data_IF_631185536295
#
_entry.id   IF_631185536295
#
_cell.length_a   1.000
_cell.length_b   1.000
_cell.length_c   1.000
_cell.angle_alpha   90.00
_cell.angle_beta   90.00
_cell.angle_gamma   90.00
#
_symmetry.space_group_name_H-M   'P 1'
#
loop_
_entity.id
_entity.type
_entity.pdbx_description
1 polymer ?
#
# COMPACT_ATOMS: atom_id res chain seq x y z
N UNK A 1 13.74 5.04 -23.93
CA UNK A 1 12.40 4.71 -24.28
C UNK A 1 11.56 4.63 -23.24
N UNK A 2 12.07 4.16 -21.77
CA UNK A 2 11.55 3.43 -20.72
C UNK A 2 10.73 4.81 -19.94
N UNK A 3 11.63 5.50 -19.61
CA UNK A 3 10.81 6.81 -18.85
C UNK A 3 9.62 7.28 -19.38
N UNK A 4 9.66 7.55 -20.29
CA UNK A 4 8.71 8.28 -20.94
C UNK A 4 7.09 7.40 -20.79
N UNK A 5 7.66 6.06 -20.62
CA UNK A 5 6.35 5.40 -20.67
C UNK A 5 5.96 5.24 -19.13
N UNK A 6 6.79 5.33 -18.18
CA UNK A 6 6.86 5.50 -17.02
C UNK A 6 5.18 6.63 -16.36
N UNK A 7 6.05 7.85 -16.89
CA UNK A 7 5.90 9.18 -16.76
C UNK A 7 4.00 9.36 -17.35
N UNK A 8 4.32 8.88 -18.56
CA UNK A 8 2.65 8.66 -19.53
C UNK A 8 1.59 7.93 -18.45
N UNK A 9 2.32 6.27 -18.26
CA UNK A 9 1.69 5.90 -17.02
C UNK A 9 1.08 5.97 -15.79
N UNK A 10 1.54 7.03 -14.99
CA UNK A 10 1.51 7.50 -13.87
C UNK A 10 1.18 8.93 -13.76
N UNK A 11 1.39 9.75 -15.55
CA UNK A 11 0.77 10.84 -15.37
C UNK A 11 1.88 11.76 -14.48
N UNK A 12 2.71 11.37 -14.52
CA UNK A 12 4.09 11.99 -13.51
C UNK A 12 4.61 13.20 -14.34
N UNK A 13 4.61 14.69 -14.14
CA UNK A 13 5.65 15.69 -14.39
C UNK A 13 7.18 15.30 -14.60
N UNK A 14 7.74 16.23 -15.46
CA UNK A 14 9.18 16.17 -15.12
C UNK A 14 9.94 16.19 -14.01
N UNK A 15 9.01 17.25 -13.26
CA UNK A 15 9.24 17.91 -11.68
C UNK A 15 9.07 16.56 -10.97
N UNK A 16 8.44 15.81 -11.11
CA UNK A 16 7.80 14.60 -9.92
C UNK A 16 9.35 13.60 -10.01
N UNK A 17 9.31 13.39 -11.12
CA UNK A 17 10.73 12.76 -11.52
C UNK A 17 12.02 12.97 -11.27
N UNK A 18 12.31 14.39 -10.86
CA UNK A 18 13.40 14.92 -10.15
C UNK A 18 13.26 15.16 -9.08
N UNK A 19 11.97 15.45 -8.42
CA UNK A 19 12.02 15.32 -7.11
C UNK A 19 12.15 13.94 -6.47
N UNK A 20 11.78 12.54 -6.81
CA UNK A 20 11.62 11.74 -6.36
C UNK A 20 13.56 11.07 -6.57
N UNK A 21 13.89 11.67 -7.44
CA UNK A 21 15.57 11.25 -7.96
C UNK A 21 16.15 11.77 -6.72
N UNK A 22 16.26 13.44 -6.46
CA UNK A 22 16.50 13.98 -4.80
C UNK A 22 16.17 12.95 -3.99
N UNK A 23 14.90 12.11 -3.74
CA UNK A 23 14.86 12.02 -2.72
C UNK A 23 15.49 10.67 -2.49
N UNK A 24 15.74 9.97 -3.77
CA UNK A 24 16.61 8.57 -3.37
C UNK A 24 18.37 9.19 -3.03
N UNK A 25 18.57 10.38 -3.48
CA UNK A 25 19.68 10.58 -3.69
C UNK A 25 20.05 10.87 -1.98
N UNK A 26 19.24 11.71 -1.18
CA UNK A 26 19.29 12.57 0.02
C UNK A 26 18.77 11.35 1.12
N UNK A 27 18.76 10.15 0.78
CA UNK A 27 18.40 9.11 1.84
C UNK A 27 17.00 9.02 2.40
N UNK A 28 16.21 9.49 1.82
CA UNK A 28 14.92 10.14 2.38
C UNK A 28 13.66 9.15 2.21
N UNK A 29 12.77 8.71 3.31
CA UNK A 29 11.97 7.92 3.58
C UNK A 29 11.01 7.85 2.60
N UNK A 30 10.18 6.56 2.33
CA UNK A 30 9.25 6.57 1.19
C UNK A 30 8.14 7.44 1.61
N UNK A 31 7.97 8.00 2.60
CA UNK A 31 6.90 8.40 2.98
C UNK A 31 7.24 10.52 2.91
N UNK A 32 8.49 10.22 3.38
CA UNK A 32 8.68 11.91 2.92
C UNK A 32 8.74 11.95 1.63
N UNK A 33 9.39 11.31 0.57
CA UNK A 33 9.14 11.09 -0.74
C UNK A 33 7.61 11.21 -1.34
N UNK A 34 6.81 10.72 -0.72
CA UNK A 34 5.14 10.91 -0.56
C UNK A 34 4.98 11.93 -0.91
N UNK A 35 5.03 13.03 0.78
CA UNK A 35 4.30 14.41 0.96
C UNK A 35 5.31 14.81 0.07
N UNK A 36 6.57 15.23 -0.34
CA UNK A 36 6.92 16.39 -1.21
C UNK A 36 6.46 16.14 -2.58
N UNK A 37 6.15 14.57 -3.02
CA UNK A 37 5.30 14.67 -4.50
C UNK A 37 3.85 15.24 -4.44
N UNK A 38 3.64 16.05 -5.26
CA UNK A 38 2.24 16.91 -5.66
C UNK A 38 1.48 16.28 -6.18
N UNK A 39 1.70 14.86 -6.39
CA UNK A 39 0.62 13.82 -6.97
C UNK A 39 -0.28 12.97 -6.08
N UNK A 40 -0.97 12.54 -6.37
CA UNK A 40 -1.79 11.63 -5.03
C UNK A 40 -1.23 10.21 -5.65
N UNK A 41 0.04 9.77 -5.96
CA UNK A 41 0.19 8.29 -6.13
C UNK A 41 0.46 7.72 -4.69
N UNK A 42 -0.06 6.20 -4.78
CA UNK A 42 -0.08 5.52 -3.46
C UNK A 42 1.50 5.22 -3.58
N UNK A 43 1.92 4.72 -2.41
CA UNK A 43 3.45 4.53 -1.45
C UNK A 43 3.75 3.35 -2.71
N UNK A 44 3.27 2.74 -3.01
CA UNK A 44 3.81 1.38 -3.69
C UNK A 44 3.92 1.96 -5.32
N UNK A 45 2.89 2.96 -5.71
CA UNK A 45 3.67 3.34 -7.33
C UNK A 45 4.78 4.05 -7.75
N UNK A 46 4.74 5.07 -5.99
CA UNK A 46 5.97 5.84 -6.03
C UNK A 46 7.14 4.56 -5.82
N UNK A 47 7.29 3.95 -4.74
CA UNK A 47 8.17 2.76 -4.55
C UNK A 47 8.65 2.20 -6.39
N UNK A 48 7.25 1.70 -6.52
CA UNK A 48 7.57 1.31 -8.27
C UNK A 48 8.69 1.96 -9.14
N UNK A 49 8.27 3.55 -9.24
CA UNK A 49 8.40 4.41 -10.21
C UNK A 49 10.16 4.31 -9.71
N UNK A 50 10.53 4.62 -8.56
CA UNK A 50 11.76 4.72 -7.78
C UNK A 50 12.80 3.41 -7.95
N UNK A 51 12.02 2.55 -8.01
CA UNK A 51 13.15 1.40 -8.37
C UNK A 51 13.66 1.10 -10.19
N UNK A 52 12.56 1.31 -10.74
CA UNK A 52 12.50 1.43 -12.13
C UNK A 52 13.54 2.66 -12.49
N UNK A 53 13.19 4.21 -12.05
CA UNK A 53 14.49 5.01 -11.96
C UNK A 53 15.60 4.51 -11.89
N UNK A 54 16.21 3.99 -10.27
CA UNK A 54 17.63 3.02 -10.52
C UNK A 54 17.62 2.31 -11.04
N UNK A 55 16.90 1.72 -12.12
CA UNK A 55 17.64 0.51 -12.90
C UNK A 55 17.84 1.37 -14.13
N UNK A 56 17.36 2.06 -14.43
CA UNK A 56 17.19 2.78 -15.54
C UNK A 56 18.69 3.85 -15.76
N UNK A 57 18.84 4.38 -14.51
CA UNK A 57 19.76 5.79 -14.28
C UNK A 57 20.99 5.18 -13.70
N UNK A 58 20.88 4.28 -13.05
CA UNK A 58 21.89 4.22 -12.12
C UNK A 58 22.61 2.77 -12.09
N UNK A 59 21.54 1.71 -13.41
CA UNK A 59 21.87 0.52 -13.42
C UNK A 59 21.74 -0.62 -11.89
N UNK A 60 21.60 0.08 -10.88
CA UNK A 60 21.58 -0.61 -9.89
C UNK A 60 20.37 -0.99 -9.15
N UNK A 61 20.13 -1.86 -8.12
CA UNK A 61 18.74 -2.11 -7.78
C UNK A 61 18.33 -1.15 -6.51
N UNK A 62 17.49 -0.73 -6.40
CA UNK A 62 16.67 0.43 -5.31
C UNK A 62 17.64 0.19 -3.79
N UNK A 63 17.67 -1.62 -3.54
CA UNK A 63 18.08 -1.37 -2.15
C UNK A 63 19.42 -0.87 -1.83
N UNK A 64 20.17 -0.82 -2.94
CA UNK A 64 21.62 -0.73 -2.65
C UNK A 64 22.19 1.21 -2.95
N UNK A 65 20.74 1.49 -3.42
CA UNK A 65 20.60 3.18 -4.05
C UNK A 65 20.15 3.30 -2.47
N UNK A 66 19.04 3.31 -2.06
CA UNK A 66 18.20 3.52 -0.90
C UNK A 66 17.84 2.65 -0.11
N UNK A 67 18.35 2.53 0.86
CA UNK A 67 17.45 0.72 1.92
C UNK A 67 16.39 1.44 2.60
N UNK A 68 16.45 3.11 2.77
CA UNK A 68 15.75 3.70 3.45
C UNK A 68 14.13 3.60 2.72
N UNK A 69 13.77 3.39 1.25
CA UNK A 69 13.06 3.32 0.44
C UNK A 69 12.50 1.89 1.05
N UNK A 70 13.32 1.31 0.63
CA UNK A 70 12.78 -0.36 1.11
C UNK A 70 12.39 -0.52 2.69
N UNK A 71 13.13 -0.37 3.87
CA UNK A 71 12.91 -0.12 4.67
C UNK A 71 11.31 0.67 5.18
N UNK A 72 11.19 1.87 4.04
CA UNK A 72 9.83 2.37 4.37
C UNK A 72 8.64 1.44 3.68
N UNK A 73 8.85 0.88 2.69
CA UNK A 73 7.76 -0.09 2.26
C UNK A 73 7.77 -1.38 3.08
N UNK A 74 8.62 -1.80 3.51
CA UNK A 74 8.40 -2.97 4.42
C UNK A 74 7.58 -2.49 6.11
N UNK A 75 7.81 -1.69 6.53
CA UNK A 75 6.78 -0.46 7.60
C UNK A 75 5.39 -0.59 6.84
N UNK A 76 5.16 -0.25 5.67
CA UNK A 76 4.11 -0.16 5.55
C UNK A 76 3.21 -1.31 5.17
N UNK A 77 3.60 -1.69 4.57
CA UNK A 77 3.26 -3.47 4.29
C UNK A 77 3.14 -4.36 5.73
N UNK A 78 3.79 -4.10 6.93
CA UNK A 78 3.46 -4.65 7.95
C UNK A 78 2.10 -4.20 8.75
N UNK A 79 1.81 -2.72 8.72
CA UNK A 79 0.78 -2.16 9.27
C UNK A 79 -0.65 -2.62 8.40
N UNK A 80 -0.54 -2.62 6.54
CA UNK A 80 -1.08 -3.38 5.80
C UNK A 80 -1.74 -4.95 6.20
N UNK A 81 -1.04 -5.59 6.52
CA UNK A 81 -1.37 -7.45 7.18
C UNK A 81 -1.75 -7.17 8.21
N UNK A 82 -1.10 -6.37 9.21
CA UNK A 82 -2.46 -5.69 10.49
C UNK A 82 -3.31 -5.63 10.75
N UNK A 83 -4.02 -4.74 10.10
CA UNK A 83 -5.24 -3.99 9.21
C UNK A 83 -6.13 -5.17 8.62
N UNK A 84 -5.51 -5.81 7.64
CA UNK A 84 -6.29 -6.71 6.90
C UNK A 84 -6.31 -8.17 7.88
N UNK A 85 -5.78 -8.65 9.16
CA UNK A 85 -5.95 -9.76 10.03
C UNK A 85 -6.90 -9.13 10.97
N UNK A 86 -7.09 -7.99 11.60
CA UNK A 86 -8.19 -6.92 11.92
C UNK A 86 -9.62 -7.41 11.47
N UNK A 87 -9.31 -6.93 10.33
CA UNK A 87 -10.73 -6.76 9.27
C UNK A 87 -11.29 -8.25 9.19
N UNK A 88 -10.72 -9.31 9.18
CA UNK A 88 -10.60 -10.46 9.33
C UNK A 88 -11.33 -11.23 10.30
N UNK A 89 -10.84 -10.82 11.31
CA UNK A 89 -11.43 -11.19 12.37
C UNK A 89 -12.70 -10.58 13.00
N UNK A 90 -12.95 -9.62 12.62
CA UNK A 90 -14.42 -8.60 12.93
C UNK A 90 -15.10 -9.20 11.59
N UNK A 91 -15.03 -9.46 10.86
CA UNK A 91 -15.85 -10.86 9.58
C UNK A 91 -16.19 -12.07 10.35
N UNK A 92 -15.20 -12.03 10.87
CA UNK A 92 -15.65 -13.57 11.70
C UNK A 92 -16.75 -13.57 12.59
N UNK A 93 -16.31 -12.73 13.69
CA UNK A 93 -17.40 -12.14 14.46
C UNK A 93 -18.71 -12.16 14.46
N UNK A 94 -18.61 -11.14 13.34
CA UNK A 94 -20.41 -10.76 12.74
C UNK A 94 -20.53 -11.70 12.07
N UNK A 95 -20.11 -12.81 11.75
CA UNK A 95 -20.82 -13.85 10.90
C UNK A 95 -21.24 -15.07 12.34
N UNK A 96 -20.49 -15.16 13.44
CA UNK A 96 -20.88 -16.06 14.64
C UNK A 96 -22.04 -15.16 15.24
N UNK A 97 -22.05 -14.03 15.48
CA UNK A 97 -23.18 -13.49 16.05
C UNK A 97 -24.70 -13.50 15.22
N UNK A 98 -24.50 -13.46 13.47
CA UNK A 98 -25.71 -13.69 12.76
C UNK A 98 -26.28 -15.48 13.11
N UNK A 99 -24.57 -16.07 13.30
CA UNK A 99 -25.63 -17.60 13.34
C UNK A 99 -26.26 -17.95 14.91
N UNK A 100 -25.90 -17.27 15.80
CA UNK A 100 -26.58 -17.11 17.54
C UNK A 100 -27.95 -16.52 17.42
N UNK A 101 -28.19 -15.45 16.53
CA UNK A 101 -29.87 -14.33 16.11
C UNK A 101 -30.14 -15.05 15.44
N UNK A 102 -29.62 -15.98 14.16
CA UNK A 102 -30.70 -17.02 13.67
C UNK A 102 -30.83 -18.82 14.37
N UNK A 103 -29.85 -18.98 15.28
CA UNK A 103 -31.05 -19.70 16.20
C UNK A 103 -31.77 -19.68 16.69
N UNK A 104 -31.44 -18.32 17.85
CA UNK A 104 -32.48 -17.79 18.62
C UNK A 104 -33.41 -17.67 18.03
N UNK A 105 -33.45 -17.27 16.74
CA UNK A 105 -34.80 -16.93 16.18
C UNK A 105 -35.76 -17.85 15.69
N UNK A 106 -35.27 -19.48 15.46
CA UNK A 106 -35.30 -21.07 14.93
C UNK A 106 -36.05 -20.70 16.24
N UNK A 107 -35.59 -20.79 17.08
CA UNK A 107 -36.34 -21.21 19.02
C UNK A 107 -37.38 -20.85 18.84
N UNK A 108 -37.21 -19.41 19.03
CA UNK A 108 -38.29 -18.98 19.12
C UNK A 108 -39.65 -19.36 18.24
N UNK A 109 -39.51 -19.60 16.75
CA UNK A 109 -40.84 -19.99 15.91
C UNK A 109 -41.05 -21.36 16.01
N UNK A 110 -39.72 -22.25 16.66
CA UNK A 110 -40.80 -23.51 17.29
C UNK A 110 -41.20 -23.18 18.37
N UNK A 111 -41.02 -22.10 19.66
CA UNK A 111 -41.98 -21.94 20.75
C UNK A 111 -43.05 -21.52 20.11
N UNK A 112 -43.15 -20.71 19.06
CA UNK A 112 -44.73 -20.02 18.79
C UNK A 112 -45.31 -21.21 17.94
N UNK A 113 -44.98 -22.28 17.55
CA UNK A 113 -45.99 -22.90 17.05
C UNK A 113 -47.07 -24.23 17.96
N UNK A 114 -46.78 -24.06 19.19
CA UNK A 114 -47.00 -24.49 20.63
C UNK A 114 -48.13 -23.92 21.53
#
# INVERSE_FOLDING_TARGET
MTIKRLTQKYQLSDSDIDNILKSLSSGETLLEAKKRLASDLSSEAIYSIAKELCRIEMGLPISEISPEFVEGRAKLNKIRIAERKKTEGDKKQVNYIRKIRDDINLCLLELSIV
#
